data_IF_906597894885
#
_entry.id   IF_906597894885
#
_cell.length_a   1.000
_cell.length_b   1.000
_cell.length_c   1.000
_cell.angle_alpha   90.00
_cell.angle_beta   90.00
_cell.angle_gamma   90.00
#
_symmetry.space_group_name_H-M   'P 1'
#
loop_
_entity.id
_entity.type
_entity.pdbx_description
1 polymer ?
#
# COMPACT_ATOMS: atom_id res chain seq x y z
N UNK A 1 6.36 1.91 31.20
CA UNK A 1 6.22 2.00 29.73
C UNK A 1 4.82 1.55 29.61
N UNK A 2 3.49 2.36 29.24
CA UNK A 2 2.40 1.62 28.56
C UNK A 2 2.58 1.45 27.57
N UNK A 3 2.54 -0.26 27.31
CA UNK A 3 2.57 -0.73 25.96
C UNK A 3 1.25 -0.24 25.18
N UNK A 4 1.82 0.16 24.16
CA UNK A 4 0.78 0.77 23.16
C UNK A 4 -0.62 -0.67 22.40
N UNK A 5 -1.51 -0.52 23.27
CA UNK A 5 -2.56 -1.24 23.08
C UNK A 5 -2.65 -0.66 21.88
N UNK A 6 -2.17 -1.00 20.49
CA UNK A 6 -2.90 -0.66 19.29
C UNK A 6 -4.63 -1.77 19.60
N UNK A 7 -5.32 -0.57 19.02
CA UNK A 7 -6.73 -1.14 19.20
C UNK A 7 -7.10 -2.41 18.45
N UNK A 8 -7.39 -3.39 18.84
CA UNK A 8 -8.16 -4.44 18.02
C UNK A 8 -9.19 -4.22 16.99
N UNK A 9 -9.47 -3.32 16.61
CA UNK A 9 -10.12 -3.03 15.71
C UNK A 9 -9.12 -2.26 14.10
N UNK A 10 -7.83 -3.12 13.84
CA UNK A 10 -7.45 -3.17 13.09
C UNK A 10 -8.54 -3.61 12.03
N UNK A 11 -8.81 -2.94 11.23
CA UNK A 11 -9.12 -3.69 9.69
C UNK A 11 -8.16 -4.79 9.43
N UNK A 12 -8.58 -6.32 9.59
CA UNK A 12 -8.24 -7.35 9.54
C UNK A 12 -7.42 -7.42 8.45
N UNK A 13 -6.37 -7.03 8.22
CA UNK A 13 -5.16 -6.73 7.08
C UNK A 13 -4.16 -7.83 7.26
N UNK A 14 -4.05 -9.09 6.52
CA UNK A 14 -3.25 -10.43 7.09
C UNK A 14 -1.68 -9.74 6.58
N UNK A 15 -1.13 -9.62 7.69
CA UNK A 15 0.73 -10.07 7.40
C UNK A 15 1.11 -8.12 7.05
N UNK A 16 0.04 -7.56 7.59
CA UNK A 16 0.64 -6.00 7.67
C UNK A 16 2.10 -5.72 8.56
N UNK A 17 1.94 -6.18 9.44
CA UNK A 17 3.84 -6.38 10.03
C UNK A 17 4.63 -6.61 9.02
N UNK A 18 4.77 -7.60 8.18
CA UNK A 18 5.32 -7.93 6.82
C UNK A 18 5.27 -6.72 5.93
N UNK A 19 4.97 -5.76 5.59
CA UNK A 19 4.93 -5.11 5.24
C UNK A 19 5.66 -3.81 5.73
N UNK A 20 5.74 -3.47 6.74
CA UNK A 20 6.06 -2.53 7.92
C UNK A 20 8.33 -3.36 7.89
N UNK A 21 8.03 -4.44 8.01
CA UNK A 21 9.37 -4.82 7.95
C UNK A 21 10.14 -5.01 6.67
N UNK A 22 9.49 -5.20 5.56
CA UNK A 22 10.04 -5.34 4.16
C UNK A 22 10.44 -3.74 3.77
N UNK A 23 9.57 -2.97 4.08
CA UNK A 23 10.27 -1.04 3.90
C UNK A 23 11.61 -0.95 4.79
N UNK A 24 11.02 -2.14 6.40
CA UNK A 24 12.22 -1.21 7.20
C UNK A 24 13.58 -1.75 7.30
N UNK A 25 13.27 -3.02 6.28
CA UNK A 25 14.68 -4.10 6.32
C UNK A 25 15.54 -3.44 4.94
N UNK A 26 14.72 -2.23 4.43
CA UNK A 26 15.88 -1.83 2.82
C UNK A 26 16.99 -0.85 3.25
N UNK A 27 18.02 -1.60 3.03
CA UNK A 27 19.28 -0.31 2.80
C UNK A 27 19.74 -0.16 1.93
N UNK A 28 20.63 0.84 1.66
CA UNK A 28 21.20 1.19 0.56
C UNK A 28 22.26 0.31 -0.46
N UNK A 29 22.44 -0.54 0.29
CA UNK A 29 24.00 -1.53 -0.02
C UNK A 29 23.17 -3.38 -0.34
N UNK A 30 22.02 -3.13 -0.07
CA UNK A 30 21.17 -4.57 -0.53
C UNK A 30 21.35 -4.11 -1.98
N UNK A 31 21.49 -5.48 -2.29
CA UNK A 31 21.46 -5.82 -3.99
C UNK A 31 20.34 -5.67 -4.86
N UNK A 32 20.57 -5.71 -6.11
CA UNK A 32 18.85 -5.65 -7.05
C UNK A 32 17.89 -6.62 -6.72
N UNK A 33 18.13 -7.82 -6.79
CA UNK A 33 17.30 -9.02 -6.63
C UNK A 33 16.84 -8.96 -5.35
N UNK A 34 17.38 -8.26 -3.97
CA UNK A 34 17.07 -8.42 -2.89
C UNK A 34 15.98 -7.31 -2.59
N UNK A 35 16.60 -6.02 -3.62
CA UNK A 35 15.02 -4.87 -3.21
C UNK A 35 13.87 -5.43 -3.79
N UNK A 36 14.24 -5.74 -5.34
CA UNK A 36 12.97 -6.60 -5.82
C UNK A 36 12.40 -7.17 -5.34
N UNK A 37 12.95 -8.73 -4.41
CA UNK A 37 11.92 -8.96 -3.67
C UNK A 37 11.08 -8.93 -2.84
N UNK A 38 11.58 -7.44 -1.67
CA UNK A 38 10.98 -6.99 -0.79
C UNK A 38 9.60 -5.63 -1.51
N UNK A 39 10.16 -5.32 -2.58
CA UNK A 39 8.86 -4.97 -3.74
C UNK A 39 8.22 -5.61 -3.88
N UNK A 40 8.05 -6.55 -4.23
CA UNK A 40 7.25 -7.62 -4.62
C UNK A 40 6.41 -8.38 -3.87
N UNK A 41 7.16 -8.48 -2.88
CA UNK A 41 5.92 -8.81 -1.40
C UNK A 41 5.28 -8.23 -0.97
N UNK A 42 5.82 -6.88 -0.86
CA UNK A 42 4.26 -5.63 -0.61
C UNK A 42 3.59 -5.70 -1.40
N UNK A 43 3.72 -5.45 -2.52
CA UNK A 43 3.26 -5.84 -4.08
C UNK A 43 1.79 -7.32 -3.91
N UNK A 44 1.98 -8.65 -3.22
CA UNK A 44 1.33 -9.32 -3.06
C UNK A 44 0.49 -9.63 -1.67
N UNK A 45 1.35 -8.68 -0.58
CA UNK A 45 0.54 -8.96 0.98
C UNK A 45 -0.57 -7.81 0.52
N UNK A 46 -0.34 -6.93 -0.08
CA UNK A 46 -1.25 -5.68 -0.75
C UNK A 46 -2.78 -6.55 -1.52
N UNK A 47 -2.18 -7.37 -2.73
CA UNK A 47 -3.29 -7.62 -3.27
C UNK A 47 -3.78 -9.25 -2.63
N UNK A 48 -3.27 -9.75 -1.91
CA UNK A 48 -4.33 -11.13 -1.38
C UNK A 48 -4.96 -10.32 -0.28
N UNK A 49 -4.89 -9.04 0.51
CA UNK A 49 -5.98 -8.57 1.39
C UNK A 49 -6.71 -8.04 0.27
N UNK A 50 -6.59 -7.42 -0.60
CA UNK A 50 -8.17 -7.19 -1.22
C UNK A 50 -8.63 -8.50 -1.85
N UNK A 51 -8.79 -9.40 -1.98
CA UNK A 51 -9.33 -10.39 -1.98
C UNK A 51 -9.60 -11.19 -0.96
N UNK A 52 -8.73 -10.86 0.41
CA UNK A 52 -9.45 -11.43 1.36
C UNK A 52 -11.03 -10.98 2.06
N UNK A 53 -10.77 -9.53 1.52
CA UNK A 53 -12.12 -8.39 1.49
C UNK A 53 -12.88 -8.25 0.76
N UNK A 54 -12.40 -9.13 0.19
CA UNK A 54 -13.56 -9.24 -1.49
C UNK A 54 -13.98 -8.23 -2.18
N UNK A 55 -13.00 -7.18 -2.44
CA UNK A 55 -13.13 -6.04 -3.16
C UNK A 55 -12.82 -6.34 -4.49
N UNK A 56 -13.78 -5.54 -5.47
CA UNK A 56 -13.44 -5.14 -6.76
C UNK A 56 -12.09 -4.96 -7.03
N UNK A 57 -11.45 -5.83 -8.29
CA UNK A 57 -9.80 -5.48 -8.61
C UNK A 57 -10.26 -4.32 -9.37
N UNK A 58 -11.26 -3.01 -9.58
CA UNK A 58 -10.73 -1.24 -9.79
C UNK A 58 -9.84 -1.06 -9.33
N UNK A 59 -8.96 -0.17 -9.58
CA UNK A 59 -7.73 0.22 -9.04
C UNK A 59 -7.99 1.36 -8.55
N UNK A 60 -8.99 2.07 -8.29
CA UNK A 60 -9.54 2.64 -7.32
C UNK A 60 -9.82 2.67 -5.76
N UNK A 61 -10.31 1.04 -5.98
CA UNK A 61 -10.63 0.24 -4.52
C UNK A 61 -9.20 -0.27 -4.34
N UNK A 62 -8.20 -0.59 -5.17
CA UNK A 62 -7.22 -1.00 -4.84
C UNK A 62 -5.76 0.07 -3.93
N UNK A 63 -6.54 0.93 -4.96
CA UNK A 63 -5.34 2.56 -4.45
C UNK A 63 -5.94 2.47 -2.82
N UNK A 64 -7.55 2.82 -2.96
CA UNK A 64 -8.17 3.20 -1.38
C UNK A 64 -7.48 1.95 -0.37
N UNK A 65 -7.55 0.91 -0.35
CA UNK A 65 -6.55 -0.34 0.49
C UNK A 65 -5.40 0.14 1.17
N UNK A 66 -4.39 0.55 -0.19
CA UNK A 66 -3.33 0.51 0.39
C UNK A 66 -3.33 1.68 0.68
N UNK A 67 -4.10 2.77 0.62
CA UNK A 67 -3.68 3.91 1.49
C UNK A 67 -4.19 3.75 2.62
N UNK A 68 -5.38 2.88 3.18
CA UNK A 68 -5.69 2.72 4.48
C UNK A 68 -4.43 1.75 5.13
N UNK A 69 -3.55 0.54 4.32
CA UNK A 69 -2.69 0.19 5.12
C UNK A 69 -1.94 0.82 5.17
N UNK A 70 -1.62 2.26 4.57
CA UNK A 70 -0.37 3.44 5.10
C UNK A 70 -0.64 3.93 6.13
N UNK A 71 -2.49 4.69 5.88
CA UNK A 71 -2.41 4.77 7.52
C UNK A 71 -2.17 3.92 8.89
N UNK A 72 -1.87 2.87 8.59
CA UNK A 72 -2.14 1.87 9.75
C UNK A 72 -0.50 2.29 10.34
N UNK A 73 0.41 1.80 9.16
CA UNK A 73 1.62 1.95 9.34
C UNK A 73 2.03 2.95 10.20
N UNK A 74 1.79 4.62 9.48
CA UNK A 74 2.26 5.69 10.05
C UNK A 74 1.91 5.93 11.53
N UNK A 75 3.01 6.96 12.19
CA UNK A 75 2.69 7.35 13.66
C UNK A 75 1.23 8.19 13.92
N UNK A 76 0.68 8.16 15.29
CA UNK A 76 -0.51 8.89 15.46
C UNK A 76 -0.05 10.43 15.04
N UNK A 77 0.99 11.41 15.42
CA UNK A 77 1.07 12.60 14.48
C UNK A 77 0.97 12.82 13.02
N UNK A 78 1.80 11.80 12.54
CA UNK A 78 1.21 11.57 10.68
C UNK A 78 0.26 11.28 10.30
N UNK A 79 -0.27 10.37 10.95
CA UNK A 79 -2.29 10.08 10.96
C UNK A 79 -2.49 11.28 10.93
N UNK A 80 -2.60 11.85 11.86
CA UNK A 80 -3.34 13.06 12.39
C UNK A 80 -3.38 14.32 11.60
N UNK A 81 -2.10 14.17 10.83
CA UNK A 81 -1.79 15.70 10.22
C UNK A 81 -2.36 15.03 8.42
N UNK A 82 -1.61 14.05 8.32
CA UNK A 82 -2.05 13.58 6.83
C UNK A 82 -3.45 13.07 6.49
N UNK A 83 -4.33 12.53 6.72
CA UNK A 83 -5.39 11.78 6.89
C UNK A 83 -6.45 11.97 7.61
N UNK A 84 -6.71 13.22 8.02
CA UNK A 84 -7.88 14.17 8.80
C UNK A 84 -8.81 13.11 9.04
N UNK A 85 -8.03 12.40 10.03
CA UNK A 85 -9.32 11.71 11.74
C UNK A 85 -10.94 11.12 10.62
N UNK A 86 -10.69 9.70 9.98
CA UNK A 86 -11.35 8.88 9.44
C UNK A 86 -10.70 7.79 8.38
N UNK A 87 -9.53 7.95 8.71
CA UNK A 87 -8.64 6.88 7.72
C UNK A 87 -9.32 5.41 7.87
N UNK A 88 -9.55 4.69 8.53
CA UNK A 88 -10.18 3.71 9.32
C UNK A 88 -11.77 3.68 8.61
N UNK A 89 -12.60 4.06 8.19
CA UNK A 89 -13.28 3.88 7.07
C UNK A 89 -13.44 3.52 6.01
N UNK A 90 -12.73 2.36 5.96
CA UNK A 90 -12.19 1.69 4.92
C UNK A 90 -13.76 1.50 4.01
N UNK A 91 -13.66 2.20 3.04
CA UNK A 91 -15.11 2.35 2.53
C UNK A 91 -14.80 2.23 0.86
N UNK A 92 -14.41 1.08 0.16
CA UNK A 92 -14.21 0.92 -1.37
C UNK A 92 -15.43 1.35 -1.72
N UNK A 93 -15.07 2.28 -2.93
CA UNK A 93 -16.14 2.45 -3.65
C UNK A 93 -16.87 1.18 -4.41
N UNK A 94 -15.99 0.37 -4.12
CA UNK A 94 -17.67 -1.03 -4.37
C UNK A 94 -16.91 -2.02 -4.06
N UNK A 95 -17.81 -3.06 -3.31
CA UNK A 95 -17.31 -4.45 -3.22
C UNK A 95 -17.96 -5.36 -4.07
N UNK A 96 -17.10 -6.39 -4.59
CA UNK A 96 -17.51 -7.46 -5.57
C UNK A 96 -18.43 -8.00 -4.93
N UNK A 97 -19.48 -8.32 -5.77
CA UNK A 97 -21.09 -9.12 -5.44
C UNK A 97 -21.10 -10.30 -6.55
N UNK A 98 -20.08 -11.39 -6.11
CA UNK A 98 -20.46 -12.66 -6.41
C UNK A 98 -20.17 -12.76 -7.80
N UNK A 99 -19.37 -12.39 -8.57
CA UNK A 99 -19.01 -12.52 -10.13
C UNK A 99 -19.73 -11.18 -10.67
N UNK A 100 -20.51 -10.34 -10.07
CA UNK A 100 -21.00 -8.84 -10.78
C UNK A 100 -19.91 -7.55 -10.41
N UNK A 101 -18.66 -7.80 -10.67
CA UNK A 101 -18.13 -6.19 -11.08
C UNK A 101 -18.69 -5.62 -11.93
N UNK A 102 -18.16 -3.72 -11.69
CA UNK A 102 -18.83 -2.94 -12.15
C UNK A 102 -18.92 -2.95 -13.67
N UNK A 103 -19.45 -3.20 -14.37
CA UNK A 103 -19.27 -3.12 -16.11
C UNK A 103 -18.40 -1.90 -16.31
N UNK A 104 -18.08 -0.48 -15.34
CA UNK A 104 -17.29 0.25 -15.56
C UNK A 104 -16.07 0.29 -15.07
N UNK A 105 -15.58 -0.50 -14.17
CA UNK A 105 -14.43 -1.00 -13.55
C UNK A 105 -13.27 -1.34 -14.37
N UNK A 106 -11.99 -0.18 -14.53
CA UNK A 106 -10.78 -0.41 -14.59
C UNK A 106 -9.64 -1.52 -14.26
N UNK A 107 -10.22 -2.90 -15.12
CA UNK A 107 -9.02 -3.94 -14.24
C UNK A 107 -8.02 -3.96 -15.11
N UNK A 108 -6.92 -3.56 -14.45
CA UNK A 108 -5.87 -3.74 -15.23
C UNK A 108 -5.09 -5.29 -14.60
N UNK A 109 -4.18 -5.39 -15.38
CA UNK A 109 -2.97 -6.16 -15.09
C UNK A 109 -2.98 -6.87 -13.67
N UNK A 110 -2.61 -7.75 -13.36
CA UNK A 110 -2.33 -7.90 -11.75
C UNK A 110 -0.66 -7.72 -11.29
N UNK A 111 0.24 -7.63 -12.18
CA UNK A 111 1.54 -7.06 -11.96
C UNK A 111 0.88 -5.14 -12.05
N UNK A 112 0.55 -4.43 -12.95
CA UNK A 112 0.13 -3.85 -12.95
C UNK A 112 -0.69 -2.90 -11.48
N UNK A 113 -1.33 -3.19 -11.18
CA UNK A 113 -2.01 -3.63 -9.92
C UNK A 113 -1.22 -3.39 -8.40
N UNK A 114 -0.44 -4.40 -8.07
CA UNK A 114 0.17 -4.47 -7.47
C UNK A 114 1.56 -3.46 -7.55
N UNK A 115 1.89 -2.61 -8.57
CA UNK A 115 2.85 -1.72 -8.63
C UNK A 115 2.13 -0.52 -8.10
N UNK A 116 0.92 -0.44 -8.57
CA UNK A 116 0.32 0.69 -8.36
C UNK A 116 -0.32 0.99 -6.43
N UNK A 117 -0.75 -0.29 -6.39
CA UNK A 117 -0.53 -0.36 -4.72
C UNK A 117 0.74 -0.38 -3.80
N UNK A 118 1.81 -0.66 -4.24
CA UNK A 118 2.90 -0.38 -3.47
C UNK A 118 3.23 1.27 -3.67
N UNK A 119 3.29 1.79 -4.78
CA UNK A 119 3.68 2.79 -5.14
C UNK A 119 2.54 4.28 -4.28
N UNK A 120 1.42 4.02 -4.15
CA UNK A 120 0.38 4.75 -3.33
C UNK A 120 0.93 4.21 -2.19
N UNK A 121 1.06 3.09 -1.33
CA UNK A 121 1.78 2.87 0.33
C UNK A 121 2.51 3.44 -0.02
N UNK A 122 4.20 3.98 -0.55
CA UNK A 122 5.31 4.19 -0.35
C UNK A 122 4.95 5.84 -0.53
N UNK A 123 4.27 6.68 -1.38
CA UNK A 123 3.66 7.35 -0.94
C UNK A 123 3.36 8.33 -0.11
N UNK A 124 2.76 7.40 0.52
CA UNK A 124 2.29 8.04 2.24
C UNK A 124 3.40 7.63 3.17
N UNK A 125 3.81 6.27 3.48
CA UNK A 125 5.11 5.80 4.44
C UNK A 125 6.06 7.27 4.21
N UNK A 126 6.62 7.97 3.00
CA UNK A 126 7.57 9.14 3.26
C UNK A 126 7.16 10.10 4.14
N UNK A 127 6.31 10.00 4.93
CA UNK A 127 5.79 11.41 5.94
C UNK A 127 6.44 11.32 7.00
N UNK A 128 6.72 9.90 7.29
CA UNK A 128 7.17 9.53 8.60
C UNK A 128 8.65 9.39 8.55
N UNK A 129 9.64 10.08 9.44
CA UNK A 129 10.71 9.73 9.41
C UNK A 129 11.59 8.09 8.89
N UNK A 130 10.49 7.24 9.84
CA UNK A 130 11.13 6.03 10.24
C UNK A 130 11.28 5.11 9.18
N UNK A 131 10.23 5.40 7.96
CA UNK A 131 10.15 4.68 6.81
C UNK A 131 10.99 5.54 5.44
N UNK A 132 11.28 6.71 5.57
CA UNK A 132 12.08 7.11 4.91
C UNK A 132 13.10 6.69 4.05
N UNK A 133 14.14 6.33 4.80
CA UNK A 133 15.13 4.96 4.48
C UNK A 133 14.85 4.20 3.51
N UNK A 134 13.82 3.12 3.79
CA UNK A 134 13.74 2.40 2.88
C UNK A 134 12.96 2.71 2.09
N UNK A 135 11.90 3.87 2.32
CA UNK A 135 10.92 4.31 1.01
C UNK A 135 11.96 4.80 -0.33
N UNK A 136 13.05 5.29 -0.03
CA UNK A 136 13.59 6.16 -1.06
C UNK A 136 14.40 4.79 -1.75
N UNK A 137 15.23 3.63 -0.95
CA UNK A 137 15.44 2.61 -1.46
C UNK A 137 14.41 1.88 -2.63
N UNK A 138 12.81 1.59 -2.34
CA UNK A 138 11.87 1.03 -2.78
C UNK A 138 11.46 1.64 -4.28
N UNK A 139 11.41 3.12 -4.11
CA UNK A 139 11.11 4.28 -4.75
C UNK A 139 12.52 4.39 -6.01
N UNK A 140 13.39 4.60 -5.81
CA UNK A 140 14.78 4.41 -6.64
C UNK A 140 14.60 3.21 -7.39
N UNK A 141 13.92 1.95 -6.72
CA UNK A 141 14.00 0.62 -7.62
C UNK A 141 13.32 0.74 -8.30
N UNK A 142 11.89 1.38 -7.80
CA UNK A 142 10.56 1.69 -9.22
C UNK A 142 11.21 2.26 -10.13
N UNK A 143 11.74 3.78 -9.57
CA UNK A 143 11.97 4.71 -11.35
C UNK A 143 13.33 3.62 -12.10
N UNK A 144 13.87 3.17 -11.54
CA UNK A 144 15.37 2.08 -12.14
C UNK A 144 14.45 1.01 -13.06
N UNK A 145 13.53 0.85 -12.89
CA UNK A 145 13.22 -0.50 -13.53
C UNK A 145 11.87 -0.07 -14.53
N UNK A 146 11.07 1.15 -14.38
CA UNK A 146 9.99 1.72 -15.25
C UNK A 146 9.38 1.07 -15.16
N UNK A 147 9.04 0.78 -13.80
CA UNK A 147 7.86 0.50 -12.95
C UNK A 147 6.28 1.28 -13.25
N UNK A 148 6.72 2.39 -14.02
CA UNK A 148 5.34 3.76 -13.99
C UNK A 148 3.56 2.58 -14.59
N UNK A 149 2.63 2.98 -14.07
CA UNK A 149 1.63 2.98 -14.80
C UNK A 149 0.98 3.92 -15.28
N UNK A 150 0.42 3.26 -16.18
CA UNK A 150 -0.78 4.42 -17.06
C UNK A 150 -2.11 5.10 -15.92
N UNK A 151 -1.79 5.02 -14.87
CA UNK A 151 -2.88 5.46 -13.69
C UNK A 151 -2.30 6.55 -12.74
N UNK A 152 -1.04 7.08 -13.47
CA UNK A 152 0.14 7.52 -12.30
C UNK A 152 -0.21 9.06 -12.32
N UNK A 153 -1.35 9.25 -13.50
CA UNK A 153 -1.90 10.57 -13.62
C UNK A 153 -2.10 11.73 -12.43
N UNK A 154 -2.47 10.59 -11.11
CA UNK A 154 -3.64 11.65 -10.57
C UNK A 154 -1.80 12.24 -9.13
N UNK A 155 -0.49 11.50 -9.03
CA UNK A 155 0.51 12.11 -8.31
C UNK A 155 1.31 12.84 -9.59
N UNK A 156 0.92 13.74 -10.59
CA UNK A 156 1.59 14.58 -11.14
C UNK A 156 1.42 16.12 -10.55
N UNK A 157 0.75 16.19 -9.88
CA UNK A 157 0.68 17.81 -9.18
C UNK A 157 1.59 17.88 -8.07
#
# INVERSE_FOLDING_TARGET
>A
MKAHEISLMLADIAMVEQIEYAVLECEEDLSEEEIGVRYWRIGDILLANARIHDLDEDMMNLLCLSRCVACELLCEPMRTRHFHGKCWEFKPPYTRHHGDNDGSSDIRPVETQKIGLVMNLLHFLHYDPVFVPGVKVLQAYHLRHDLWTGADMICRE
#
